data_IF_728586882362
#
_entry.id   IF_728586882362
#
_cell.length_a   1.000
_cell.length_b   1.000
_cell.length_c   1.000
_cell.angle_alpha   90.00
_cell.angle_beta   90.00
_cell.angle_gamma   90.00
#
_symmetry.space_group_name_H-M   'P 1'
#
loop_
_entity.id
_entity.type
_entity.pdbx_description
1 polymer ?
#
# COMPACT_ATOMS: atom_id res chain seq x y z
N UNK A 1 21.11 -25.88 -1.89
CA UNK A 1 21.27 -26.22 -0.50
C UNK A 1 20.85 -25.44 0.32
N UNK A 2 19.70 -24.38 0.62
CA UNK A 2 19.40 -23.32 1.28
C UNK A 2 20.11 -23.49 3.05
N UNK A 3 20.86 -22.91 3.44
CA UNK A 3 21.30 -22.80 4.94
C UNK A 3 19.67 -22.63 5.43
N UNK A 4 19.59 -23.61 6.53
CA UNK A 4 18.22 -22.92 7.32
C UNK A 4 18.90 -22.13 8.73
N UNK A 5 17.95 -20.69 8.30
CA UNK A 5 18.19 -19.92 9.23
C UNK A 5 18.24 -20.51 11.05
N UNK A 6 19.14 -20.16 11.62
CA UNK A 6 18.72 -20.78 13.20
C UNK A 6 17.97 -20.10 13.52
N UNK A 7 17.25 -21.23 14.84
CA UNK A 7 16.14 -20.79 15.52
C UNK A 7 16.03 -19.26 16.01
N UNK A 8 15.28 -17.97 15.86
CA UNK A 8 15.49 -16.87 16.38
C UNK A 8 14.14 -16.74 17.29
N UNK A 9 14.67 -16.24 18.72
CA UNK A 9 13.54 -16.05 19.46
C UNK A 9 12.87 -14.48 18.93
N UNK A 10 11.72 -14.14 19.58
CA UNK A 10 10.52 -12.90 19.15
C UNK A 10 11.82 -12.15 19.52
N UNK A 11 13.11 -11.63 20.80
CA UNK A 11 13.19 -10.86 21.01
C UNK A 11 14.69 -10.11 20.11
N UNK A 12 15.36 -11.48 19.66
CA UNK A 12 16.30 -11.69 18.72
C UNK A 12 15.72 -10.97 17.79
N UNK A 13 14.66 -11.64 17.21
CA UNK A 13 13.79 -10.98 15.77
C UNK A 13 13.60 -9.91 15.71
N UNK A 14 13.05 -9.26 16.99
CA UNK A 14 12.47 -7.67 17.20
C UNK A 14 14.32 -7.12 16.96
N UNK A 15 14.99 -7.38 17.85
CA UNK A 15 16.16 -6.64 17.56
C UNK A 15 17.32 -6.33 16.13
N UNK A 16 16.83 -7.71 15.54
CA UNK A 16 17.06 -7.68 14.06
C UNK A 16 16.42 -7.02 12.91
N UNK A 17 15.01 -6.42 13.47
CA UNK A 17 13.84 -5.63 12.86
C UNK A 17 14.36 -4.16 12.74
N UNK A 18 14.72 -3.81 14.43
CA UNK A 18 15.47 -2.36 14.77
C UNK A 18 16.35 -2.15 13.85
N UNK A 19 17.26 -3.41 13.58
CA UNK A 19 18.59 -3.12 12.81
C UNK A 19 18.44 -2.91 11.56
N UNK A 20 17.59 -3.27 10.89
CA UNK A 20 17.36 -3.23 9.65
C UNK A 20 16.70 -1.77 9.39
N UNK A 21 15.60 -1.28 9.97
CA UNK A 21 15.18 -0.17 9.87
C UNK A 21 16.03 0.75 10.19
N UNK A 22 16.85 0.88 11.01
CA UNK A 22 18.24 2.05 11.17
C UNK A 22 19.42 1.61 10.09
N UNK A 23 19.76 0.58 9.83
CA UNK A 23 20.61 0.53 8.36
C UNK A 23 19.52 1.18 6.66
N UNK A 24 18.59 1.52 6.55
CA UNK A 24 17.66 1.40 5.79
C UNK A 24 17.20 2.74 5.95
N UNK A 25 17.89 3.91 7.10
CA UNK A 25 17.78 5.32 7.71
C UNK A 25 18.65 6.36 6.47
N UNK A 26 17.84 7.42 5.81
CA UNK A 26 18.84 7.90 4.78
C UNK A 26 19.04 9.20 5.85
N UNK A 27 18.74 9.36 7.20
CA UNK A 27 18.85 10.55 8.15
C UNK A 27 17.97 11.66 7.83
N UNK A 28 16.86 11.52 6.96
CA UNK A 28 15.33 11.73 6.89
C UNK A 28 14.19 11.16 6.77
N UNK A 29 14.19 9.96 5.70
CA UNK A 29 13.22 8.81 5.72
C UNK A 29 13.97 7.33 5.92
N UNK A 30 13.36 6.44 5.47
CA UNK A 30 13.41 5.07 5.51
C UNK A 30 13.44 4.78 4.09
N UNK A 31 14.78 3.91 3.69
CA UNK A 31 14.58 3.61 2.24
C UNK A 31 13.63 1.95 2.19
N UNK A 32 12.90 0.95 1.42
CA UNK A 32 12.41 0.31 1.33
C UNK A 32 13.21 -0.54 1.67
N UNK A 33 14.39 -0.78 0.33
CA UNK A 33 14.90 -1.60 0.38
C UNK A 33 16.74 -1.03 0.51
N UNK A 34 17.80 -1.54 0.24
CA UNK A 34 19.00 -1.06 0.35
C UNK A 34 19.55 -1.19 -1.76
N UNK A 35 19.24 -0.34 -2.30
CA UNK A 35 20.04 -0.57 -3.51
C UNK A 35 18.62 0.09 -4.69
N UNK A 36 17.54 -1.34 -4.69
CA UNK A 36 16.80 -1.74 -5.47
C UNK A 36 15.53 -0.27 -5.48
N UNK A 37 15.50 -0.06 -4.17
CA UNK A 37 14.28 1.50 -3.71
C UNK A 37 14.92 2.36 -2.92
N UNK A 38 15.85 3.14 -3.53
CA UNK A 38 16.98 4.03 -2.79
C UNK A 38 16.05 5.62 -2.49
N UNK A 39 14.66 5.35 -2.24
CA UNK A 39 14.15 6.99 -2.39
C UNK A 39 13.06 6.65 -1.08
N UNK A 40 12.47 7.20 -0.26
CA UNK A 40 11.40 7.26 0.59
C UNK A 40 9.85 6.82 -0.49
N UNK A 41 9.28 5.97 0.35
CA UNK A 41 8.09 5.66 -0.86
C UNK A 41 6.76 5.58 0.32
N UNK A 42 5.79 5.85 -0.29
CA UNK A 42 4.80 6.56 0.39
C UNK A 42 3.93 5.91 1.76
N UNK A 43 3.47 4.78 1.13
CA UNK A 43 2.92 3.25 2.08
C UNK A 43 4.03 2.93 2.79
N UNK A 44 5.11 2.94 2.13
CA UNK A 44 6.23 2.20 3.06
C UNK A 44 6.15 2.67 4.55
N UNK A 45 6.75 3.83 4.07
CA UNK A 45 6.84 5.02 5.00
C UNK A 45 5.54 4.88 6.48
N UNK A 46 4.13 5.07 5.97
CA UNK A 46 3.14 4.51 6.51
C UNK A 46 3.70 3.21 7.75
N UNK A 47 3.74 2.16 6.90
CA UNK A 47 4.27 1.11 7.73
C UNK A 47 5.46 0.76 8.49
N UNK A 48 6.29 1.89 7.91
CA UNK A 48 7.40 2.06 9.17
C UNK A 48 6.93 2.98 10.20
N UNK A 49 6.27 4.13 9.82
CA UNK A 49 5.44 4.87 11.33
C UNK A 49 5.26 3.92 12.32
N UNK A 50 4.23 3.15 11.70
CA UNK A 50 3.44 1.70 12.08
C UNK A 50 4.43 0.70 12.97
N UNK A 51 5.17 0.29 12.42
CA UNK A 51 6.42 -0.67 13.34
C UNK A 51 7.50 0.43 14.29
N UNK A 52 7.33 1.26 14.20
CA UNK A 52 8.50 2.10 15.12
C UNK A 52 7.67 2.44 16.33
N UNK A 53 6.01 3.06 15.84
CA UNK A 53 5.71 4.11 16.84
C UNK A 53 5.57 3.32 18.51
N UNK A 54 5.75 2.37 18.92
CA UNK A 54 6.22 1.49 20.26
C UNK A 54 7.80 1.88 20.70
N UNK A 55 8.20 1.62 19.66
CA UNK A 55 10.09 1.44 20.28
C UNK A 55 10.79 2.81 19.54
N UNK A 56 10.74 3.26 18.78
CA UNK A 56 11.31 4.70 18.39
C UNK A 56 10.21 5.68 18.01
N UNK A 57 9.55 6.19 18.64
CA UNK A 57 8.23 7.03 18.21
C UNK A 57 8.86 8.48 18.14
N UNK A 58 10.08 9.04 18.30
CA UNK A 58 10.67 10.01 17.42
C UNK A 58 10.91 10.01 16.29
N UNK A 59 11.40 8.60 15.80
CA UNK A 59 11.96 8.00 14.66
C UNK A 59 10.80 8.71 13.43
N UNK A 60 9.31 7.87 13.87
CA UNK A 60 8.18 7.29 13.82
C UNK A 60 7.90 8.96 13.33
N UNK A 61 7.65 9.95 14.41
CA UNK A 61 7.23 11.23 13.47
C UNK A 61 8.59 12.06 12.45
N UNK A 62 9.69 11.46 12.78
CA UNK A 62 10.31 11.99 11.68
C UNK A 62 9.87 11.33 10.54
N UNK A 63 9.93 10.43 10.30
CA UNK A 63 9.87 9.56 9.32
C UNK A 63 7.98 9.74 8.34
N UNK A 64 7.06 10.32 9.16
CA UNK A 64 5.94 11.08 8.83
C UNK A 64 6.17 12.21 8.42
N UNK A 65 6.59 13.41 9.05
CA UNK A 65 7.32 14.52 8.87
C UNK A 65 8.10 14.61 7.58
N UNK A 66 8.76 13.84 7.39
CA UNK A 66 9.72 13.45 5.61
C UNK A 66 8.87 13.71 4.47
N UNK A 67 8.01 12.23 4.84
CA UNK A 67 7.08 12.21 3.40
C UNK A 67 6.28 13.44 2.95
N UNK A 68 5.90 14.06 4.52
CA UNK A 68 5.12 15.29 4.44
C UNK A 68 5.40 16.21 3.73
N UNK A 69 7.04 16.42 3.71
CA UNK A 69 7.68 17.55 3.14
C UNK A 69 7.37 16.94 1.50
N UNK A 70 7.31 16.39 1.09
CA UNK A 70 6.67 16.11 -0.36
C UNK A 70 5.20 15.90 -0.70
N UNK A 71 4.61 17.05 0.34
CA UNK A 71 2.97 16.89 -0.06
C UNK A 71 2.91 18.40 -1.12
N UNK A 72 1.80 18.03 -2.22
CA UNK A 72 1.42 18.89 -3.10
C UNK A 72 0.53 20.02 -2.62
N UNK A 73 0.96 21.07 -3.04
CA UNK A 73 -0.23 22.35 -2.64
C UNK A 73 -1.37 22.38 -2.75
N UNK A 74 -1.72 20.88 -3.79
CA UNK A 74 -3.30 20.36 -4.04
C UNK A 74 -3.58 19.36 -3.31
N UNK A 75 -2.51 19.37 -1.97
CA UNK A 75 -3.07 17.93 -0.99
C UNK A 75 -2.81 16.78 -1.41
N UNK A 76 -2.53 16.38 -3.09
CA UNK A 76 -1.61 14.98 -2.86
C UNK A 76 -0.43 14.71 -2.37
N UNK A 77 -0.13 13.78 -1.60
CA UNK A 77 0.72 13.20 -1.16
C UNK A 77 1.38 12.18 -2.13
N UNK A 78 2.85 12.13 -2.82
CA UNK A 78 3.11 11.49 -3.77
C UNK A 78 3.74 10.17 -3.36
N UNK A 79 3.62 9.26 -4.48
CA UNK A 79 4.44 8.19 -3.96
C UNK A 79 5.48 7.83 -3.62
N UNK A 80 6.83 8.68 -4.28
CA UNK A 80 8.26 8.69 -4.12
C UNK A 80 8.31 10.61 -3.92
N UNK A 81 9.11 10.18 -2.56
CA UNK A 81 9.87 11.38 -2.31
C UNK A 81 11.55 11.17 -2.47
N UNK A 82 12.43 11.79 -3.68
CA UNK A 82 12.99 11.48 -4.04
C UNK A 82 14.66 11.93 -2.95
N UNK A 83 15.90 11.30 -2.21
CA UNK A 83 16.84 11.54 -1.96
C UNK A 83 17.89 11.92 -2.95
N UNK A 84 18.03 10.83 -4.07
CA UNK A 84 19.08 11.40 -5.27
C UNK A 84 18.80 10.98 -6.61
N UNK A 85 19.11 11.48 -7.38
CA UNK A 85 18.51 12.08 -8.59
C UNK A 85 18.09 11.00 -9.27
N UNK A 86 19.14 10.35 -9.62
CA UNK A 86 19.57 9.30 -10.47
C UNK A 86 19.71 7.69 -10.31
N UNK A 87 19.19 7.00 -8.81
CA UNK A 87 19.30 6.09 -7.96
C UNK A 87 18.50 4.92 -8.99
N UNK A 88 17.04 5.56 -9.35
CA UNK A 88 16.30 4.82 -9.89
C UNK A 88 15.35 4.96 -10.89
N UNK A 89 14.87 4.56 -11.91
CA UNK A 89 13.87 4.46 -12.83
C UNK A 89 12.27 3.84 -13.12
N UNK A 90 11.70 4.89 -12.87
CA UNK A 90 11.94 6.56 -13.70
C UNK A 90 12.20 7.55 -12.51
N UNK A 91 12.98 8.51 -12.55
CA UNK A 91 13.54 9.24 -11.97
C UNK A 91 12.92 10.59 -11.93
N UNK A 92 13.63 11.63 -11.22
CA UNK A 92 13.24 12.68 -11.10
C UNK A 92 13.20 13.45 -12.45
N UNK A 93 14.14 13.03 -12.99
CA UNK A 93 14.59 13.30 -14.80
C UNK A 93 12.80 13.35 -15.25
N UNK A 94 12.32 11.92 -15.56
CA UNK A 94 10.78 11.42 -15.98
C UNK A 94 9.91 12.23 -15.70
N UNK A 95 9.67 12.34 -13.95
CA UNK A 95 8.89 13.01 -13.33
C UNK A 95 8.37 14.33 -13.95
N UNK A 96 9.69 15.06 -13.57
CA UNK A 96 9.74 16.64 -13.97
C UNK A 96 8.42 17.02 -12.67
N UNK A 97 8.49 16.82 -11.77
CA UNK A 97 7.51 16.94 -10.76
C UNK A 97 7.52 18.65 -10.51
N UNK A 98 9.01 18.99 -10.33
CA UNK A 98 9.88 20.17 -10.10
C UNK A 98 9.35 21.79 -11.05
N UNK A 99 8.31 21.11 -12.51
CA UNK A 99 8.20 22.08 -13.30
C UNK A 99 6.47 22.48 -12.88
N UNK A 100 5.90 21.87 -12.36
CA UNK A 100 4.39 22.07 -11.76
C UNK A 100 4.38 22.90 -10.80
N UNK A 101 3.26 24.01 -11.11
CA UNK A 101 3.75 25.06 -9.69
C UNK A 101 3.36 24.77 -8.17
N UNK A 102 2.38 23.66 -7.91
CA UNK A 102 1.93 22.85 -6.73
C UNK A 102 2.93 21.63 -6.45
N UNK A 103 4.09 21.26 -7.13
CA UNK A 103 4.90 20.38 -6.63
C UNK A 103 5.47 21.01 -5.46
N UNK A 104 6.04 20.92 -4.33
CA UNK A 104 6.41 20.97 -3.58
C UNK A 104 8.58 21.09 -3.64
N UNK A 105 9.33 21.86 -2.96
CA UNK A 105 10.58 21.99 -3.50
C UNK A 105 11.83 20.74 -3.66
N UNK A 106 11.35 19.81 -2.49
CA UNK A 106 12.03 18.10 -2.85
C UNK A 106 11.10 17.46 -3.95
N UNK A 107 11.82 16.88 -4.64
CA UNK A 107 11.49 16.13 -5.98
C UNK A 107 10.64 14.84 -5.55
N UNK A 108 9.78 14.67 -6.38
CA UNK A 108 8.58 14.15 -5.89
C UNK A 108 7.89 13.05 -7.27
N UNK A 109 7.82 11.96 -7.30
CA UNK A 109 6.68 11.50 -8.33
C UNK A 109 5.51 12.27 -8.52
N UNK A 110 4.62 12.29 -9.39
CA UNK A 110 3.56 12.57 -10.04
C UNK A 110 2.61 11.98 -9.96
N UNK A 111 2.60 10.66 -8.78
CA UNK A 111 1.39 9.58 -8.61
C UNK A 111 1.10 9.77 -7.10
N UNK A 112 0.39 9.60 -6.65
CA UNK A 112 -0.29 8.93 -5.65
C UNK A 112 -0.50 7.83 -4.60
N UNK A 113 -0.29 7.16 -3.60
CA UNK A 113 -0.51 5.63 -3.08
C UNK A 113 -1.59 5.38 -2.32
N UNK A 114 -1.95 4.06 -1.55
CA UNK A 114 -2.77 3.96 -0.88
C UNK A 114 -3.00 4.97 0.26
N UNK A 115 -3.46 5.84 1.07
CA UNK A 115 -3.53 6.87 2.15
C UNK A 115 -3.31 6.15 3.02
N UNK A 116 -2.81 5.30 3.71
CA UNK A 116 -2.79 4.82 5.03
C UNK A 116 -2.21 5.83 6.50
N UNK A 117 -1.60 7.05 5.89
CA UNK A 117 -1.02 7.69 6.85
C UNK A 117 -1.98 8.11 7.91
N UNK A 118 -3.43 8.88 7.41
CA UNK A 118 -3.81 9.22 9.14
C UNK A 118 -3.95 7.65 9.57
N UNK A 119 -4.14 6.68 9.36
CA UNK A 119 -4.24 5.80 9.98
C UNK A 119 -2.64 5.33 11.08
N UNK A 120 -2.00 5.21 10.52
CA UNK A 120 -0.21 5.62 11.01
C UNK A 120 -0.28 6.32 11.81
N UNK A 121 -0.69 7.97 11.55
CA UNK A 121 -0.92 8.61 12.59
C UNK A 121 -2.03 8.23 13.93
N UNK A 122 -2.92 7.80 13.84
CA UNK A 122 -3.64 7.42 14.97
C UNK A 122 -2.66 6.29 14.98
N UNK A 123 -1.77 4.95 14.85
CA UNK A 123 -1.30 4.22 15.41
C UNK A 123 -0.46 4.66 16.56
N UNK A 124 0.64 5.61 15.82
CA UNK A 124 1.38 6.60 16.69
C UNK A 124 0.98 7.27 17.70
N UNK A 125 -0.48 7.89 17.55
CA UNK A 125 -0.78 8.30 18.80
C UNK A 125 -1.58 7.62 19.48
N UNK A 126 -2.15 6.30 19.57
CA UNK A 126 -2.33 5.13 20.49
C UNK A 126 -1.40 4.39 21.04
N UNK A 127 0.17 4.62 21.24
CA UNK A 127 1.43 4.59 21.66
C UNK A 127 2.19 5.66 22.60
N UNK A 128 1.51 7.28 22.07
CA UNK A 128 2.54 7.90 22.35
C UNK A 128 1.60 8.80 23.17
N UNK A 129 0.30 8.98 23.03
CA UNK A 129 -0.70 10.04 23.61
C UNK A 129 -0.17 11.68 22.85
N UNK A 130 0.76 11.81 22.11
CA UNK A 130 1.05 13.20 21.65
C UNK A 130 0.24 13.97 21.05
N UNK A 131 -0.75 14.39 21.40
CA UNK A 131 -2.24 15.56 20.88
C UNK A 131 -1.34 16.81 20.00
N UNK A 132 0.03 17.18 20.38
CA UNK A 132 0.48 18.26 19.97
C UNK A 132 1.07 17.67 18.20
N UNK A 133 1.65 16.70 18.25
CA UNK A 133 2.05 16.11 17.19
C UNK A 133 0.65 15.39 15.96
N UNK A 134 -0.25 15.28 16.73
CA UNK A 134 -1.74 15.27 15.69
C UNK A 134 -2.13 16.44 15.43
N UNK A 135 -2.14 17.99 16.22
CA UNK A 135 -2.29 19.13 15.71
C UNK A 135 -1.96 19.68 14.90
N UNK A 136 -0.25 19.25 14.69
CA UNK A 136 0.53 19.62 13.65
C UNK A 136 0.08 18.91 12.08
N UNK A 137 0.14 17.43 12.30
CA UNK A 137 0.13 16.72 11.35
C UNK A 137 -1.40 16.33 10.69
N UNK A 138 -2.26 16.64 11.55
CA UNK A 138 -3.76 16.52 11.15
C UNK A 138 -4.36 17.63 9.73
N UNK A 139 -3.97 18.83 9.72
CA UNK A 139 -4.10 18.98 8.16
C UNK A 139 -3.75 18.98 7.08
N UNK A 140 -2.43 18.51 7.17
CA UNK A 140 -1.72 17.68 5.93
C UNK A 140 -2.87 16.23 5.35
N UNK A 141 -3.49 15.86 6.12
CA UNK A 141 -3.96 14.65 5.91
C UNK A 141 -5.31 14.82 5.79
N UNK A 142 -6.03 15.72 6.06
CA UNK A 142 -7.17 16.02 5.86
C UNK A 142 -6.65 16.38 4.31
N UNK A 143 -5.89 17.58 3.93
CA UNK A 143 -5.68 17.74 2.50
C UNK A 143 -5.40 16.84 1.87
N UNK A 144 -4.73 15.90 1.77
CA UNK A 144 -4.68 14.42 1.27
C UNK A 144 -5.62 13.63 1.07
N UNK A 145 -6.99 13.53 2.13
CA UNK A 145 -8.21 13.11 1.52
C UNK A 145 -9.09 13.77 0.49
N UNK A 146 -8.83 15.37 1.10
CA UNK A 146 -9.62 16.40 0.12
C UNK A 146 -9.36 16.35 -1.99
N UNK A 147 -7.90 15.87 -1.45
CA UNK A 147 -6.91 15.76 -2.92
C UNK A 147 -8.06 14.20 -3.62
N UNK A 148 -8.03 13.27 -2.95
CA UNK A 148 -8.72 12.15 -3.01
C UNK A 148 -10.05 12.51 -3.48
N UNK A 149 -10.70 12.98 -3.02
CA UNK A 149 -12.21 13.47 -3.13
C UNK A 149 -12.29 13.95 -4.66
N UNK A 150 -11.50 14.94 -4.69
CA UNK A 150 -11.68 16.21 -5.41
C UNK A 150 -11.18 15.60 -7.65
N UNK A 151 -10.15 15.16 -6.99
CA UNK A 151 -9.05 14.84 -7.99
C UNK A 151 -9.11 12.78 -8.74
N UNK A 152 -10.15 12.48 -7.53
CA UNK A 152 -9.45 11.08 -7.76
C UNK A 152 -11.12 10.57 -7.70
N UNK A 153 -12.21 11.16 -7.51
CA UNK A 153 -13.78 10.82 -7.65
C UNK A 153 -14.10 10.51 -8.88
N UNK A 154 -13.64 9.86 -10.27
CA UNK A 154 -13.60 9.85 -11.68
C UNK A 154 -14.73 9.07 -11.82
N UNK A 155 -15.27 8.32 -11.19
CA UNK A 155 -16.64 7.47 -11.41
C UNK A 155 -17.80 8.31 -10.64
N UNK A 156 -17.36 9.13 -10.29
CA UNK A 156 -18.55 9.96 -9.57
C UNK A 156 -19.43 9.81 -8.18
N UNK A 157 -19.00 8.58 -7.67
CA UNK A 157 -19.87 8.17 -6.55
C UNK A 157 -18.74 7.86 -5.02
N UNK A 158 -18.15 8.60 -5.11
CA UNK A 158 -17.29 8.87 -3.82
C UNK A 158 -15.68 7.80 -3.58
N UNK A 159 -15.49 6.91 -4.70
CA UNK A 159 -14.19 6.12 -4.67
C UNK A 159 -13.29 6.60 -5.02
N UNK A 160 -12.45 6.84 -4.65
CA UNK A 160 -11.01 7.33 -5.69
C UNK A 160 -10.43 6.17 -6.12
N UNK A 161 -10.44 6.42 -7.54
CA UNK A 161 -9.55 6.02 -8.64
C UNK A 161 -8.23 5.60 -9.29
N UNK A 162 -7.49 5.23 -9.02
CA UNK A 162 -5.95 4.61 -9.00
C UNK A 162 -5.70 5.38 -10.80
N UNK A 163 -5.17 5.94 -11.32
CA UNK A 163 -4.92 6.59 -12.41
C UNK A 163 -3.71 5.58 -13.00
N UNK A 164 -2.60 4.94 -12.28
CA UNK A 164 -1.48 3.97 -12.38
C UNK A 164 -1.48 2.75 -12.02
N UNK A 165 -0.86 1.72 -12.33
CA UNK A 165 -1.05 0.19 -11.52
C UNK A 165 -0.38 0.88 -10.53
N UNK A 166 0.74 0.96 -10.10
CA UNK A 166 1.48 1.77 -9.31
C UNK A 166 0.85 2.13 -7.98
N UNK A 167 0.16 3.29 -8.17
CA UNK A 167 -0.75 3.70 -7.09
C UNK A 167 -1.88 2.97 -6.21
N UNK A 168 -1.49 1.29 -6.48
CA UNK A 168 -1.98 0.66 -5.89
C UNK A 168 -1.51 0.21 -4.81
N UNK A 169 -0.36 0.31 -5.18
CA UNK A 169 1.29 -0.36 -4.86
C UNK A 169 1.25 -2.22 -4.93
N UNK A 170 0.40 -2.28 -5.80
CA UNK A 170 0.37 -3.94 -6.38
C UNK A 170 0.67 -4.05 -7.95
N UNK A 171 1.88 -3.19 -7.93
CA UNK A 171 2.47 -2.78 -9.72
C UNK A 171 1.86 -3.83 -11.13
N UNK A 172 1.99 -5.30 -10.77
CA UNK A 172 1.89 -6.26 -11.76
C UNK A 172 0.64 -6.95 -11.37
N UNK A 173 -0.37 -7.19 -10.16
CA UNK A 173 -1.58 -7.38 -10.30
C UNK A 173 -1.80 -7.95 -11.13
N UNK A 174 -2.82 -9.34 -11.59
CA UNK A 174 -3.52 -9.31 -12.69
C UNK A 174 -4.93 -8.46 -12.82
N UNK A 175 -5.06 -7.71 -11.90
CA UNK A 175 -6.61 -6.74 -12.11
C UNK A 175 -6.10 -5.73 -12.67
N UNK A 176 -4.84 -5.65 -13.25
CA UNK A 176 -4.55 -4.55 -14.09
C UNK A 176 -3.98 -4.66 -15.80
N UNK A 177 -4.22 -6.47 -15.88
CA UNK A 177 -3.59 -6.65 -16.99
C UNK A 177 -4.65 -6.70 -18.33
N UNK A 178 -5.73 -6.54 -18.54
CA UNK A 178 -6.68 -6.21 -19.22
C UNK A 178 -6.96 -4.63 -19.98
N UNK A 179 -6.74 -3.57 -18.94
CA UNK A 179 -6.82 -2.28 -18.76
C UNK A 179 -5.31 -1.71 -19.42
N UNK A 180 -3.98 -2.37 -19.06
CA UNK A 180 -2.79 -2.38 -19.87
C UNK A 180 -2.89 -2.58 -21.14
N UNK A 181 -3.59 -4.13 -21.36
CA UNK A 181 -3.24 -4.57 -22.60
C UNK A 181 -4.26 -3.83 -23.83
N UNK A 182 -5.35 -2.78 -23.07
CA UNK A 182 -5.64 -1.91 -24.35
C UNK A 182 -5.04 -0.78 -24.51
N UNK A 183 -3.83 -0.32 -23.68
CA UNK A 183 -3.01 0.64 -23.83
C UNK A 183 -2.50 0.78 -25.37
N UNK A 184 -2.06 1.44 -26.26
CA UNK A 184 -0.86 1.56 -27.22
C UNK A 184 0.64 0.83 -27.29
N UNK A 185 0.05 -0.01 -27.75
CA UNK A 185 2.10 -0.47 -28.63
C UNK A 185 3.17 0.21 -28.36
N UNK A 186 3.52 0.68 -26.91
CA UNK A 186 4.45 1.66 -26.59
C UNK A 186 5.89 0.81 -26.83
N UNK A 187 6.96 0.69 -27.59
CA UNK A 187 8.09 0.72 -27.45
C UNK A 187 9.64 1.67 -27.12
N UNK A 188 9.23 1.74 -25.81
CA UNK A 188 9.89 3.43 -24.89
C UNK A 188 11.19 2.74 -25.06
N UNK A 189 11.89 3.20 -26.15
CA UNK A 189 13.56 3.16 -26.07
C UNK A 189 14.76 3.48 -24.67
N UNK A 190 14.25 2.66 -23.86
CA UNK A 190 15.06 3.12 -22.73
C UNK A 190 16.63 2.32 -22.86
N UNK A 191 17.59 3.67 -23.21
CA UNK A 191 19.01 3.32 -23.10
C UNK A 191 19.22 3.72 -21.80
N UNK A 192 19.80 2.73 -21.25
CA UNK A 192 20.34 2.88 -19.90
C UNK A 192 20.08 2.28 -18.61
N UNK A 193 19.41 1.03 -18.46
CA UNK A 193 19.72 0.43 -17.44
C UNK A 193 19.72 -1.18 -17.72
N UNK A 194 20.72 -2.25 -17.79
CA UNK A 194 20.83 -3.45 -17.45
C UNK A 194 19.87 -3.66 -16.57
N UNK A 195 18.59 -3.95 -16.77
CA UNK A 195 17.59 -4.62 -16.26
C UNK A 195 17.64 -6.48 -16.22
N UNK A 196 18.75 -6.42 -16.34
CA UNK A 196 18.76 -7.99 -16.88
C UNK A 196 17.91 -9.12 -16.54
N UNK A 197 17.02 -8.45 -15.35
CA UNK A 197 16.17 -9.31 -14.78
C UNK A 197 14.12 -8.90 -14.90
N UNK A 198 13.96 -8.60 -16.28
CA UNK A 198 12.49 -8.08 -16.85
C UNK A 198 12.30 -9.46 -17.67
N UNK A 199 11.13 -9.56 -16.50
CA UNK A 199 10.36 -11.18 -17.22
C UNK A 199 10.13 -10.63 -18.74
N UNK A 200 10.25 -11.73 -19.83
CA UNK A 200 9.81 -11.57 -21.28
C UNK A 200 8.00 -10.64 -20.64
N UNK A 201 6.96 -11.05 -20.30
CA UNK A 201 6.21 -10.25 -20.40
C UNK A 201 5.91 -8.78 -19.33
N UNK A 202 6.58 -8.27 -19.26
CA UNK A 202 6.70 -7.08 -18.43
C UNK A 202 5.79 -5.74 -18.80
N UNK A 203 4.88 -5.14 -18.52
CA UNK A 203 4.68 -4.33 -18.84
C UNK A 203 4.87 -2.84 -18.57
N UNK A 204 6.51 -2.48 -18.10
CA UNK A 204 7.08 -1.69 -17.65
C UNK A 204 6.76 -0.40 -19.21
N UNK A 205 7.21 -0.83 -20.23
CA UNK A 205 6.97 0.14 -21.18
C UNK A 205 5.48 1.08 -21.11
N UNK A 206 4.67 -0.06 -20.89
CA UNK A 206 3.20 0.81 -20.54
C UNK A 206 3.04 1.53 -19.29
N UNK A 207 3.81 1.04 -18.23
CA UNK A 207 3.69 2.16 -17.01
C UNK A 207 4.14 3.64 -17.27
N UNK A 208 5.47 3.03 -17.91
CA UNK A 208 6.15 4.63 -17.88
C UNK A 208 5.52 5.44 -19.02
N UNK A 209 4.78 4.82 -19.72
CA UNK A 209 4.00 5.69 -20.67
C UNK A 209 2.76 6.37 -20.74
N UNK A 210 2.72 5.87 -19.25
CA UNK A 210 1.36 6.18 -18.38
C UNK A 210 1.66 7.50 -17.82
N UNK A 211 2.85 7.06 -16.83
CA UNK A 211 3.22 8.19 -16.01
C UNK A 211 3.62 9.53 -17.04
N UNK A 212 4.51 9.36 -18.23
CA UNK A 212 4.73 10.47 -18.68
C UNK A 212 3.36 10.94 -20.20
N UNK A 213 2.27 10.61 -20.27
CA UNK A 213 1.26 11.14 -20.71
C UNK A 213 0.53 11.87 -19.46
N UNK A 214 0.30 11.43 -17.85
CA UNK A 214 -0.15 12.14 -17.26
C UNK A 214 0.53 13.29 -17.23
N UNK A 215 2.31 13.11 -16.77
CA UNK A 215 3.03 14.05 -16.82
C UNK A 215 3.16 15.76 -17.86
N UNK A 216 3.04 14.60 -19.22
CA UNK A 216 2.64 15.71 -20.48
C UNK A 216 1.45 16.51 -20.28
N UNK A 217 0.35 15.86 -19.78
CA UNK A 217 -0.68 16.72 -19.55
C UNK A 217 -0.90 17.31 -18.40
N UNK A 218 0.38 17.54 -17.44
CA UNK A 218 0.58 18.66 -17.09
C UNK A 218 -0.02 18.08 -15.43
N UNK A 219 0.33 16.70 -14.86
CA UNK A 219 -0.75 16.51 -13.93
C UNK A 219 -2.59 16.90 -14.00
N UNK A 220 -3.29 17.37 -14.84
CA UNK A 220 -4.26 17.63 -13.86
C UNK A 220 -5.75 16.88 -14.30
N UNK A 221 -6.27 17.49 -13.39
CA UNK A 221 -7.18 16.20 -13.36
C UNK A 221 -8.48 16.09 -14.18
N UNK A 222 -8.22 17.35 -14.55
CA UNK A 222 -9.64 17.29 -16.15
C UNK A 222 -9.06 16.16 -16.95
N UNK A 223 -7.79 16.05 -17.28
CA UNK A 223 -6.98 15.18 -17.87
C UNK A 223 -7.65 13.70 -17.76
N UNK A 224 -7.05 13.68 -16.25
CA UNK A 224 -7.84 12.48 -15.54
C UNK A 224 -9.16 11.84 -16.18
N UNK A 225 -9.70 13.15 -16.03
CA UNK A 225 -11.50 12.35 -16.20
C UNK A 225 -11.65 12.12 -17.79
N UNK A 226 -11.46 13.23 -18.36
CA UNK A 226 -11.94 13.17 -20.12
C UNK A 226 -11.24 12.34 -20.79
N UNK A 227 -9.82 11.78 -20.74
CA UNK A 227 -9.00 11.49 -21.78
C UNK A 227 -7.92 10.40 -21.22
N UNK A 228 -7.59 10.70 -20.17
CA UNK A 228 -6.81 9.11 -19.44
C UNK A 228 -6.93 7.88 -19.90
N UNK A 229 -6.79 6.99 -20.21
CA UNK A 229 -7.15 5.73 -20.27
C UNK A 229 -7.17 5.08 -19.36
N UNK A 230 -6.31 4.98 -18.49
CA UNK A 230 -6.41 3.86 -17.42
C UNK A 230 -7.03 4.64 -16.05
N UNK A 231 -8.00 3.81 -15.72
CA UNK A 231 -9.13 4.25 -14.45
C UNK A 231 -9.50 3.56 -13.84
N UNK A 232 -9.39 2.88 -13.03
CA UNK A 232 -9.83 1.85 -11.78
C UNK A 232 -9.72 2.18 -10.26
N UNK A 233 -11.17 1.85 -9.86
CA UNK A 233 -11.80 1.70 -8.56
C UNK A 233 -11.09 0.50 -7.37
N UNK A 234 -10.17 0.46 -6.92
CA UNK A 234 -9.19 -0.63 -6.34
C UNK A 234 -9.99 -0.44 -4.65
N UNK A 235 -10.73 -1.71 -4.74
CA UNK A 235 -11.11 -2.17 -3.12
C UNK A 235 -9.76 -2.03 -2.51
N UNK A 236 -8.50 -2.24 -2.22
CA UNK A 236 -7.65 -2.09 -1.70
C UNK A 236 -7.56 -0.59 -1.30
N UNK A 237 -7.11 0.04 -2.23
CA UNK A 237 -6.71 1.69 -2.21
C UNK A 237 -8.07 1.92 -1.44
N UNK A 238 -9.25 1.73 -1.54
CA UNK A 238 -10.37 2.57 -1.26
C UNK A 238 -11.16 1.81 0.62
N UNK A 239 -10.43 0.39 0.59
CA UNK A 239 -10.65 -0.14 1.72
C UNK A 239 -9.48 0.88 2.94
N UNK A 240 -8.83 0.60 2.16
CA UNK A 240 -7.24 1.76 3.49
C UNK A 240 -7.59 3.41 3.60
N UNK A 241 -8.30 3.68 2.56
CA UNK A 241 -8.92 4.89 2.32
C UNK A 241 -10.19 5.51 3.58
N UNK A 242 -11.04 4.26 3.71
CA UNK A 242 -12.17 4.31 4.38
C UNK A 242 -11.90 4.12 6.11
N UNK A 243 -10.53 2.93 6.35
CA UNK A 243 -10.10 2.99 7.33
C UNK A 243 -9.16 4.45 8.02
N UNK A 244 -8.69 5.05 7.37
CA UNK A 244 -8.23 6.32 6.99
C UNK A 244 -8.87 7.33 7.62
N UNK A 245 -10.49 7.88 6.63
CA UNK A 245 -11.36 8.40 7.15
C UNK A 245 -11.64 8.38 8.64
N UNK A 246 -11.75 7.22 9.04
CA UNK A 246 -12.42 6.73 10.64
C UNK A 246 -11.22 6.99 11.09
N UNK A 247 -9.69 6.84 11.15
CA UNK A 247 -8.54 7.49 12.09
C UNK A 247 -8.75 8.59 11.90
N UNK A 248 -8.74 9.76 11.23
CA UNK A 248 -9.39 11.31 11.10
C UNK A 248 -10.31 11.64 11.97
N UNK A 249 -11.28 10.63 12.10
CA UNK A 249 -12.67 10.84 12.83
C UNK A 249 -12.10 10.85 14.36
N UNK A 250 -11.10 9.72 14.58
CA UNK A 250 -11.05 10.00 16.18
C UNK A 250 -9.99 10.76 16.47
N UNK A 251 -9.22 11.48 15.20
CA UNK A 251 -8.37 12.20 15.75
C UNK A 251 -8.56 13.84 15.40
N UNK A 252 -10.28 13.88 14.76
CA UNK A 252 -10.41 15.06 14.86
C UNK A 252 -10.64 16.07 15.92
N UNK A 253 -10.99 15.59 17.09
CA UNK A 253 -10.72 16.34 18.52
C UNK A 253 -10.11 16.75 19.57
N UNK A 254 -9.04 15.71 19.11
CA UNK A 254 -7.45 15.81 19.61
C UNK A 254 -6.85 17.24 18.83
N UNK A 255 -7.40 17.39 17.46
CA UNK A 255 -6.99 18.55 16.48
C UNK A 255 -7.49 19.81 16.78
N UNK A 256 -8.78 19.51 17.40
CA UNK A 256 -9.76 20.62 17.63
C UNK A 256 -10.57 20.97 16.58
N UNK A 257 -11.28 19.63 15.69
CA UNK A 257 -11.78 19.87 14.67
C UNK A 257 -12.65 19.23 14.49
N UNK A 258 -13.91 19.21 13.64
CA UNK A 258 -15.00 18.24 14.41
C UNK A 258 -15.09 16.86 13.26
N UNK A 259 -15.34 15.63 13.93
CA UNK A 259 -15.28 14.43 13.03
C UNK A 259 -16.47 13.77 12.18
N UNK A 260 -17.47 14.77 11.87
CA UNK A 260 -18.28 14.55 11.22
C UNK A 260 -17.87 14.50 9.95
N UNK A 261 -17.51 15.17 8.93
CA UNK A 261 -17.02 15.13 7.44
C UNK A 261 -16.04 13.94 7.61
N UNK A 262 -15.18 13.16 8.33
CA UNK A 262 -14.50 12.07 8.00
C UNK A 262 -15.54 10.73 8.53
N UNK A 263 -16.80 10.77 9.26
CA UNK A 263 -17.53 9.62 8.89
C UNK A 263 -18.15 9.77 8.07
N UNK A 264 -18.96 10.92 7.34
CA UNK A 264 -19.70 10.66 6.09
C UNK A 264 -19.15 10.61 5.15
N UNK A 265 -17.37 10.83 4.96
CA UNK A 265 -16.33 9.98 4.21
C UNK A 265 -16.32 8.58 4.13
N UNK A 266 -16.08 8.13 4.89
CA UNK A 266 -16.34 6.98 5.35
C UNK A 266 -17.44 5.77 4.59
N UNK A 267 -18.48 6.74 5.39
CA UNK A 267 -19.63 6.28 4.58
C UNK A 267 -19.99 5.91 3.67
N UNK A 268 -20.15 7.04 2.51
CA UNK A 268 -20.04 7.47 1.05
C UNK A 268 -18.91 6.19 0.90
N UNK A 269 -17.98 6.07 1.15
CA UNK A 269 -16.90 4.94 0.57
C UNK A 269 -17.29 3.73 0.52
N UNK A 270 -17.97 3.09 2.29
CA UNK A 270 -18.80 1.95 2.19
C UNK A 270 -19.74 1.37 1.30
N UNK A 271 -20.80 2.55 0.69
CA UNK A 271 -21.92 2.17 0.06
C UNK A 271 -21.50 2.17 -1.20
N UNK A 272 -20.33 2.87 -1.97
CA UNK A 272 -19.62 2.71 -3.19
C UNK A 272 -18.68 1.37 -3.23
N UNK A 273 -18.59 0.93 -2.14
CA UNK A 273 -17.60 -0.34 -2.35
C UNK A 273 -18.77 -1.27 -2.43
N UNK A 274 -19.83 -1.56 -1.91
CA UNK A 274 -20.85 -2.56 -1.80
C UNK A 274 -21.58 -2.42 -3.24
N UNK A 275 -21.90 -1.24 -3.84
CA UNK A 275 -22.84 -0.41 -4.63
C UNK A 275 -22.11 -1.18 -6.09
N UNK A 276 -20.85 -0.89 -6.06
CA UNK A 276 -20.02 -0.76 -6.92
C UNK A 276 -18.97 -1.95 -7.55
N UNK A 277 -18.58 -2.94 -6.46
CA UNK A 277 -17.61 -3.63 -6.21
C UNK A 277 -17.86 -4.67 -5.80
N UNK A 278 -18.60 -5.02 -5.23
CA UNK A 278 -19.28 -6.13 -4.91
C UNK A 278 -20.10 -7.23 -6.16
N UNK A 279 -19.44 -8.32 -6.29
CA UNK A 279 -20.25 -9.19 -6.74
C UNK A 279 -20.21 -10.75 -6.21
N UNK A 280 -20.41 -11.37 -5.09
CA UNK A 280 -19.93 -12.09 -4.39
C UNK A 280 -18.61 -12.13 -3.49
N UNK A 281 -17.99 -11.09 -3.87
CA UNK A 281 -16.70 -11.10 -3.88
C UNK A 281 -16.36 -9.53 -4.15
N UNK A 282 -15.53 -8.95 -3.32
CA UNK A 282 -14.89 -7.30 -4.07
C UNK A 282 -13.67 -7.63 -4.96
N UNK A 283 -14.45 -7.19 -6.27
CA UNK A 283 -13.27 -6.80 -7.64
C UNK A 283 -13.21 -5.26 -8.02
N UNK A 284 -12.03 -5.14 -8.47
CA UNK A 284 -11.80 -3.81 -8.99
C UNK A 284 -12.59 -3.61 -9.94
N UNK A 285 -13.08 -2.20 -10.60
CA UNK A 285 -14.03 -1.57 -11.78
C UNK A 285 -12.84 -0.46 -12.75
N UNK A 286 -12.86 -1.07 -13.56
CA UNK A 286 -12.25 -0.75 -14.74
C UNK A 286 -13.24 0.13 -14.99
N UNK A 287 -13.19 1.46 -15.03
CA UNK A 287 -13.96 2.87 -15.57
C UNK A 287 -14.28 3.52 -17.00
N UNK A 288 -12.95 2.71 -17.85
CA UNK A 288 -12.93 3.04 -19.16
C UNK A 288 -13.67 1.75 -19.74
N UNK A 289 -13.55 0.48 -19.51
CA UNK A 289 -14.45 -0.32 -20.01
C UNK A 289 -15.65 -0.67 -19.02
N UNK A 290 -16.14 0.33 -18.40
CA UNK A 290 -17.53 0.28 -17.25
C UNK A 290 -17.81 -1.06 -17.21
N UNK A 291 -16.72 -2.09 -16.41
CA UNK A 291 -17.19 -3.27 -15.77
C UNK A 291 -16.14 -3.76 -15.00
N UNK A 292 -16.64 -4.96 -13.93
CA UNK A 292 -15.66 -5.81 -13.04
C UNK A 292 -14.72 -6.35 -13.86
N UNK A 293 -13.41 -6.04 -12.78
CA UNK A 293 -12.31 -7.18 -13.56
C UNK A 293 -12.34 -8.13 -12.56
N UNK A 294 -12.68 -9.40 -13.59
CA UNK A 294 -13.06 -10.65 -12.49
C UNK A 294 -12.01 -11.39 -12.10
N UNK A 295 -10.81 -10.65 -11.60
CA UNK A 295 -9.51 -11.79 -10.87
C UNK A 295 -9.88 -11.33 -9.69
N UNK A 296 -10.15 -12.81 -8.74
CA UNK A 296 -9.87 -12.18 -7.29
C UNK A 296 -8.32 -12.51 -6.89
N UNK A 297 -8.01 -11.16 -6.48
CA UNK A 297 -6.75 -11.17 -6.13
C UNK A 297 -6.80 -10.61 -4.45
N UNK A 298 -5.80 -10.62 -3.54
CA UNK A 298 -5.90 -10.39 -2.09
C UNK A 298 -6.56 -8.56 -2.13
N UNK A 299 -6.30 -8.15 -2.98
CA UNK A 299 -6.98 -6.48 -3.18
C UNK A 299 -8.31 -6.24 -2.65
N UNK A 300 -9.32 -7.42 -3.09
CA UNK A 300 -10.37 -8.24 -3.17
C UNK A 300 -10.36 -7.82 -0.97
N UNK A 301 -9.70 -8.16 -0.64
CA UNK A 301 -9.87 -8.03 0.80
C UNK A 301 -10.40 -6.37 1.87
N UNK A 302 -9.41 -5.42 0.79
CA UNK A 302 -8.95 -4.19 1.21
C UNK A 302 -10.70 -3.46 2.64
N UNK A 303 -11.84 -3.75 2.22
CA UNK A 303 -12.97 -3.28 2.44
C UNK A 303 -13.55 -3.70 3.53
N UNK A 304 -12.52 -5.10 4.45
CA UNK A 304 -12.59 -6.03 5.78
C UNK A 304 -11.99 -4.27 6.53
N UNK A 305 -11.36 -4.10 6.02
CA UNK A 305 -11.21 -2.98 7.07
C UNK A 305 -11.76 -1.90 7.49
N UNK A 306 -13.27 -2.26 7.54
CA UNK A 306 -13.98 -1.37 7.43
C UNK A 306 -15.08 -2.16 9.03
N UNK A 307 -15.02 -1.47 10.02
CA UNK A 307 -15.67 -2.12 11.43
C UNK A 307 -17.18 -2.30 10.76
N UNK A 308 -17.98 -1.30 9.69
CA UNK A 308 -19.16 -1.12 9.86
C UNK A 308 -19.48 -2.06 8.04
N UNK A 309 -18.85 -2.99 8.27
CA UNK A 309 -19.46 -3.79 6.86
C UNK A 309 -20.18 -4.97 7.21
N UNK A 310 -21.07 -4.94 6.33
CA UNK A 310 -22.59 -5.55 6.65
C UNK A 310 -22.21 -7.21 6.92
N UNK A 311 -22.23 -7.94 7.85
CA UNK A 311 -22.11 -9.41 7.87
C UNK A 311 -21.74 -10.55 7.46
N UNK A 312 -22.87 -10.41 6.19
CA UNK A 312 -23.19 -10.80 5.22
C UNK A 312 -22.41 -11.28 4.23
N UNK A 313 -21.71 -9.75 3.94
CA UNK A 313 -20.65 -9.57 3.27
C UNK A 313 -19.29 -9.90 3.36
N UNK A 314 -18.91 -9.42 4.87
CA UNK A 314 -17.97 -9.95 5.98
C UNK A 314 -18.12 -11.50 5.47
N UNK A 315 -19.12 -12.14 6.23
CA UNK A 315 -18.71 -13.72 5.97
C UNK A 315 -18.48 -14.29 4.21
N UNK A 316 -19.01 -13.87 3.36
CA UNK A 316 -18.78 -14.27 1.93
C UNK A 316 -17.01 -13.87 1.55
N UNK A 317 -16.87 -12.88 2.19
CA UNK A 317 -15.42 -12.54 1.96
C UNK A 317 -14.68 -13.15 2.84
N UNK A 318 -14.95 -13.51 3.96
CA UNK A 318 -13.74 -14.56 4.58
C UNK A 318 -14.03 -16.02 4.29
N UNK A 319 -15.55 -16.39 3.71
CA UNK A 319 -15.66 -17.95 2.65
C UNK A 319 -14.46 -18.19 1.80
N UNK A 320 -14.15 -16.93 1.02
CA UNK A 320 -13.21 -16.74 -0.22
C UNK A 320 -11.93 -16.58 0.61
N UNK A 321 -11.48 -16.14 1.31
CA UNK A 321 -10.39 -15.69 1.91
C UNK A 321 -9.92 -17.16 2.56
N UNK A 322 -10.76 -17.92 3.34
CA UNK A 322 -10.53 -18.98 4.15
C UNK A 322 -10.59 -20.18 3.15
N UNK A 323 -11.35 -20.29 1.80
CA UNK A 323 -11.24 -21.26 0.53
C UNK A 323 -9.86 -21.80 0.83
N UNK A 324 -10.14 -22.97 -0.38
CA UNK A 324 -8.44 -23.29 -1.38
C UNK A 324 -8.16 -22.31 -2.43
N UNK A 325 -9.01 -21.10 -3.12
CA UNK A 325 -8.73 -20.15 -3.87
C UNK A 325 -7.28 -19.07 -3.19
N UNK A 326 -7.61 -19.26 -1.43
CA UNK A 326 -6.24 -18.55 -0.80
C UNK A 326 -5.96 -19.41 0.32
N UNK A 327 -6.07 -19.37 1.64
CA UNK A 327 -5.34 -19.62 2.85
C UNK A 327 -5.78 -21.17 3.09
N UNK A 328 -6.99 -21.66 2.25
CA UNK A 328 -7.57 -23.26 2.29
C UNK A 328 -6.48 -24.15 2.05
N UNK A 329 -5.32 -23.44 1.28
CA UNK A 329 -4.44 -24.28 -0.12
C UNK A 329 -3.16 -24.16 -0.29
N UNK A 330 -2.50 -22.94 0.99
CA UNK A 330 -1.11 -22.82 0.99
C UNK A 330 -1.03 -22.77 2.35
N UNK A 331 0.75 -23.20 2.30
CA UNK A 331 1.35 -23.58 3.92
C UNK A 331 1.34 -22.31 4.29
N UNK A 332 1.62 -20.86 4.47
CA UNK A 332 1.95 -19.44 4.56
C UNK A 332 0.67 -19.09 4.40
N UNK A 333 0.47 -17.17 4.96
CA UNK A 333 -0.60 -16.64 4.56
C UNK A 333 -0.60 -16.04 3.59
N UNK A 334 -1.77 -15.04 2.98
CA UNK A 334 -2.45 -15.38 2.36
C UNK A 334 -1.33 -14.91 0.41
N UNK A 335 -1.75 -15.38 -0.48
CA UNK A 335 -1.42 -15.26 -1.41
C UNK A 335 -1.86 -14.25 -2.12
N UNK A 336 -0.99 -12.91 -2.71
CA UNK A 336 -1.76 -11.46 -3.99
C UNK A 336 -2.34 -12.02 -4.65
N UNK A 337 -2.44 -13.58 -5.69
CA UNK A 337 -3.60 -13.85 -6.40
C UNK A 337 -4.11 -15.05 -6.01
N UNK A 338 -5.39 -15.32 -6.34
CA UNK A 338 -5.82 -16.85 -6.35
C UNK A 338 -5.31 -17.70 -7.04
N UNK A 339 -5.29 -18.90 -5.86
CA UNK A 339 -4.40 -19.77 -6.63
C UNK A 339 -4.91 -20.82 -8.16
N UNK A 340 -6.12 -20.36 -7.93
CA UNK A 340 -6.74 -21.31 -9.33
C UNK A 340 -6.84 -20.33 -10.04
N UNK A 341 -6.55 -19.00 -10.22
CA UNK A 341 -6.42 -18.03 -11.32
C UNK A 341 -5.16 -18.57 -12.14
N UNK A 342 -5.89 -18.61 -13.48
CA UNK A 342 -4.58 -18.87 -15.27
C UNK A 342 -3.42 -17.63 -14.74
N UNK A 343 -3.77 -16.46 -13.91
CA UNK A 343 -2.95 -15.51 -13.92
C UNK A 343 -1.93 -15.63 -12.54
N UNK A 344 -1.93 -16.65 -11.70
CA UNK A 344 -1.23 -16.90 -10.51
C UNK A 344 0.20 -17.65 -10.64
N UNK A 345 1.01 -16.80 -10.33
CA UNK A 345 2.32 -17.43 -10.92
C UNK A 345 2.93 -17.20 -9.52
N UNK A 346 3.63 -18.09 -8.75
CA UNK A 346 4.53 -18.33 -7.80
C UNK A 346 5.54 -17.06 -7.36
N UNK A 347 6.64 -17.02 -8.77
CA UNK A 347 7.54 -16.31 -8.84
C UNK A 347 7.53 -14.86 -9.04
N UNK A 348 6.18 -14.59 -9.56
CA UNK A 348 5.93 -13.24 -10.31
C UNK A 348 5.51 -12.76 -8.77
N UNK A 349 5.87 -11.47 -8.17
CA UNK A 349 5.64 -10.07 -8.00
C UNK A 349 4.29 -10.52 -7.17
N UNK A 350 3.25 -9.77 -7.67
CA UNK A 350 1.91 -9.53 -7.14
C UNK A 350 0.62 -10.31 -7.43
N UNK A 351 1.59 -11.61 -8.44
CA UNK A 351 0.52 -12.46 -9.26
C UNK A 351 0.40 -13.79 -8.41
N UNK A 352 0.81 -13.75 -7.02
CA UNK A 352 1.04 -15.04 -6.14
C UNK A 352 1.76 -15.08 -4.64
N UNK A 353 2.88 -14.43 -4.76
CA UNK A 353 3.92 -14.26 -3.72
C UNK A 353 2.81 -13.36 -2.62
N UNK A 354 3.18 -14.11 -1.38
CA UNK A 354 2.64 -13.53 0.27
C UNK A 354 3.28 -12.53 0.46
N UNK A 355 2.37 -11.34 0.82
CA UNK A 355 3.28 -10.08 1.45
C UNK A 355 2.90 -9.85 2.94
N UNK A 356 3.89 -9.46 3.45
CA UNK A 356 3.75 -8.68 5.05
C UNK A 356 2.93 -7.44 4.90
N UNK A 357 3.11 -7.07 4.29
CA UNK A 357 2.12 -5.75 4.86
C UNK A 357 0.49 -6.29 4.30
N UNK A 358 0.55 -6.88 3.54
CA UNK A 358 -1.27 -7.01 3.26
C UNK A 358 -1.62 -8.44 4.07
N UNK A 359 -1.00 -9.05 4.85
CA UNK A 359 -1.31 -10.22 5.77
C UNK A 359 -1.34 -9.22 7.28
N UNK A 360 -0.46 -8.08 7.48
CA UNK A 360 -0.71 -7.33 8.47
C UNK A 360 -1.89 -6.41 8.53
N UNK A 361 -2.37 -5.86 6.84
CA UNK A 361 -3.74 -5.43 6.66
C UNK A 361 -5.11 -6.21 6.90
N UNK A 362 -4.91 -7.60 6.73
CA UNK A 362 -6.27 -8.56 6.91
C UNK A 362 -6.07 -8.58 8.36
N UNK A 363 -4.92 -8.96 9.24
CA UNK A 363 -4.87 -8.96 10.69
C UNK A 363 -5.88 -7.87 11.16
N UNK A 364 -5.26 -6.91 10.91
CA UNK A 364 -6.37 -5.37 11.08
C UNK A 364 -7.40 -5.57 10.78
N UNK A 365 -7.56 -6.07 9.88
CA UNK A 365 -9.02 -6.41 9.53
C UNK A 365 -10.09 -7.34 10.29
N UNK A 366 -9.19 -8.18 10.60
CA UNK A 366 -9.91 -9.51 11.37
C UNK A 366 -9.87 -8.79 13.11
N UNK A 367 -9.00 -7.86 13.40
CA UNK A 367 -8.97 -6.97 14.37
C UNK A 367 -10.45 -6.20 14.71
N UNK A 368 -10.66 -5.49 13.85
CA UNK A 368 -11.88 -4.45 13.61
C UNK A 368 -13.26 -5.35 13.49
N UNK A 369 -13.30 -6.49 13.39
CA UNK A 369 -14.41 -7.41 13.23
C UNK A 369 -13.91 -8.34 14.50
N UNK A 370 -13.10 -8.20 15.95
CA UNK A 370 -13.12 -9.27 16.66
C UNK A 370 -12.66 -10.64 16.30
N UNK A 371 -12.17 -11.23 14.81
CA UNK A 371 -11.80 -12.74 14.39
C UNK A 371 -10.66 -13.17 15.20
N UNK A 372 -10.28 -13.41 16.17
CA UNK A 372 -9.05 -13.43 17.12
C UNK A 372 -8.55 -14.80 16.06
N UNK A 373 -8.94 -15.74 15.53
CA UNK A 373 -8.61 -16.98 15.22
C UNK A 373 -7.62 -16.98 14.20
N UNK A 374 -8.16 -15.91 12.91
CA UNK A 374 -7.48 -15.34 11.73
C UNK A 374 -6.57 -14.33 12.30
N UNK A 375 -6.58 -13.58 13.29
CA UNK A 375 -5.41 -12.24 13.51
C UNK A 375 -4.62 -13.24 13.59
N UNK A 376 -4.73 -14.43 14.82
CA UNK A 376 -3.79 -15.22 14.98
C UNK A 376 -2.91 -16.02 14.12
N UNK A 377 -3.85 -16.52 13.29
CA UNK A 377 -3.00 -17.36 12.17
C UNK A 377 -2.13 -16.96 11.00
N UNK A 378 -2.95 -14.98 10.56
CA UNK A 378 -1.98 -14.59 10.19
C UNK A 378 -1.14 -13.76 10.80
N UNK A 379 -1.02 -13.64 12.32
CA UNK A 379 0.39 -12.98 12.72
C UNK A 379 1.31 -13.62 13.00
N UNK A 380 1.08 -15.33 13.36
CA UNK A 380 1.92 -16.30 13.63
C UNK A 380 2.31 -16.96 12.30
N UNK A 381 1.43 -16.95 10.87
CA UNK A 381 2.45 -17.52 9.83
C UNK A 381 3.14 -16.28 9.26
N UNK A 382 2.88 -14.90 9.22
CA UNK A 382 3.81 -14.24 8.93
C UNK A 382 5.32 -14.24 9.46
N UNK A 383 5.25 -14.47 10.70
CA UNK A 383 6.10 -14.32 11.61
C UNK A 383 7.52 -15.68 11.43
N UNK A 384 6.42 -16.76 10.80
CA UNK A 384 7.12 -17.48 10.28
C UNK A 384 7.83 -17.83 9.00
N UNK A 385 7.09 -16.60 8.11
CA UNK A 385 7.93 -16.43 7.22
C UNK A 385 9.13 -15.74 7.19
N UNK A 386 8.96 -14.90 8.11
CA UNK A 386 9.78 -13.93 8.42
C UNK A 386 11.03 -14.63 9.47
N UNK A 387 11.12 -15.60 10.27
CA UNK A 387 11.47 -16.04 10.73
C UNK A 387 12.78 -17.41 9.78
N UNK A 388 11.69 -17.77 8.93
CA UNK A 388 12.70 -18.67 7.80
C UNK A 388 13.31 -17.81 6.83
N UNK A 389 13.39 -17.00 6.33
CA UNK A 389 13.50 -16.20 5.44
C UNK A 389 14.16 -14.77 5.57
N UNK A 390 13.97 -14.05 6.32
CA UNK A 390 14.43 -13.20 7.16
C UNK A 390 13.43 -12.28 6.60
N UNK A 391 14.09 -10.82 6.64
CA UNK A 391 12.87 -9.54 6.26
C UNK A 391 12.88 -9.47 5.14
N UNK A 392 12.21 -10.15 3.78
CA UNK A 392 12.10 -10.22 2.85
C UNK A 392 10.67 -9.72 1.85
N UNK A 393 11.17 -9.00 0.63
CA UNK A 393 10.01 -7.81 -0.13
C UNK A 393 8.46 -8.97 0.12
N UNK A 394 8.91 -10.11 -0.19
CA UNK A 394 8.05 -11.11 -0.40
C UNK A 394 7.84 -12.58 -0.30
N UNK A 395 7.14 -13.79 -0.30
CA UNK A 395 7.15 -14.98 -0.12
C UNK A 395 6.36 -15.87 -0.60
N UNK A 396 7.09 -17.01 -1.11
CA UNK A 396 6.47 -18.03 -1.88
C UNK A 396 5.34 -18.51 -0.87
N UNK A 397 4.30 -18.69 -1.45
CA UNK A 397 2.94 -18.83 -0.51
C UNK A 397 2.69 -20.46 0.00
N UNK A 398 3.46 -21.50 -0.91
CA UNK A 398 3.84 -22.89 -0.20
C UNK A 398 4.60 -23.25 0.42
N UNK A 399 6.09 -23.03 0.29
CA UNK A 399 6.88 -23.50 0.66
C UNK A 399 7.96 -22.07 1.96
N UNK A 400 7.15 -21.15 1.80
CA UNK A 400 7.74 -19.86 2.30
C UNK A 400 9.23 -19.22 2.30
N UNK A 401 9.91 -19.64 0.86
CA UNK A 401 10.80 -18.85 0.80
C UNK A 401 10.77 -17.63 0.13
N UNK A 402 12.03 -16.69 0.32
CA UNK A 402 12.19 -15.37 0.23
C UNK A 402 12.34 -15.09 -1.21
N UNK A 403 11.60 -13.99 -1.69
CA UNK A 403 11.26 -13.17 -2.90
C UNK A 403 12.00 -12.13 -2.77
N UNK A 404 12.15 -11.31 -4.08
CA UNK A 404 12.65 -10.37 -3.98
C UNK A 404 13.66 -9.65 -3.34
N UNK A 405 13.76 -8.10 -3.20
CA UNK A 405 14.65 -7.82 -1.79
C UNK A 405 14.87 -8.45 -0.97
N UNK A 406 16.12 -8.58 -0.03
CA UNK A 406 16.54 -9.12 1.34
C UNK A 406 16.67 -7.26 1.99
N UNK A 407 16.28 -7.33 3.71
CA UNK A 407 16.70 -6.17 4.53
C UNK A 407 15.40 -5.48 4.15
N UNK A 408 13.87 -5.95 3.88
CA UNK A 408 13.07 -4.92 3.63
C UNK A 408 12.47 -4.28 5.33
N UNK A 409 11.76 -3.15 4.34
CA UNK A 409 11.95 -1.89 5.71
C UNK A 409 10.60 -2.31 6.11
N UNK A 410 9.24 -2.53 5.38
CA UNK A 410 8.36 -2.77 5.74
C UNK A 410 8.58 -4.27 6.36
N UNK A 411 8.83 -5.22 6.24
CA UNK A 411 8.98 -6.70 6.66
C UNK A 411 9.16 -6.62 8.00
N UNK A 412 10.42 -5.52 8.13
CA UNK A 412 11.06 -5.33 9.72
C UNK A 412 10.07 -4.77 10.69
N UNK A 413 9.65 -3.10 10.26
CA UNK A 413 8.85 -2.52 10.48
C UNK A 413 7.20 -3.33 11.19
N UNK A 414 6.68 -3.92 10.28
CA UNK A 414 5.49 -4.90 10.81
C UNK A 414 6.15 -6.10 11.27
N UNK A 415 7.06 -6.60 11.30
CA UNK A 415 7.06 -7.61 12.48
C UNK A 415 7.65 -7.13 13.71
N UNK A 416 8.17 -5.99 14.11
CA UNK A 416 8.24 -4.99 15.19
C UNK A 416 6.58 -5.31 15.73
N UNK A 417 5.81 -4.34 14.84
CA UNK A 417 4.42 -4.69 15.64
C UNK A 417 3.75 -5.78 16.03
N UNK A 418 4.20 -7.09 15.01
CA UNK A 418 3.35 -8.14 15.58
C UNK A 418 4.34 -9.04 16.47
N UNK A 419 5.30 -8.81 17.01
CA UNK A 419 5.84 -9.13 18.23
C UNK A 419 5.81 -7.77 19.39
N UNK A 420 5.16 -7.13 19.69
CA UNK A 420 4.75 -6.37 20.29
C UNK A 420 3.48 -6.53 21.81
N UNK A 421 3.26 -7.79 22.10
CA UNK A 421 2.78 -8.40 22.57
C UNK A 421 3.80 -9.36 23.27
N UNK A 422 4.86 -9.75 23.13
CA UNK A 422 6.33 -10.82 23.36
C UNK A 422 7.23 -10.08 23.32
N UNK A 423 7.65 -8.81 23.00
CA UNK A 423 9.45 -8.13 23.46
C UNK A 423 8.66 -7.50 24.44
N UNK A 424 9.27 -7.75 25.89
CA UNK A 424 9.03 -6.73 26.58
C UNK A 424 9.80 -5.56 26.64
N UNK A 425 8.52 -4.69 27.50
CA UNK A 425 9.76 -2.83 27.64
C UNK A 425 11.03 -3.22 28.17
#
# INVERSE_FOLDING_TARGET
MMEARPAVDDAALGREALAVLEANWTGTGTVPAPGLYPHQWSWDSAFVVIGLARHRPDRARDELLSLLRGQWATGMVPHIVFHTREAYFPGPSVWRSQEHAAAPRVLTSGLTSPPLHALALWWLYRHTGDVAFVRRTYPALVAQHAYLSAARDLGGAGLAAIVHPWESGMDDSPSWDDALAALPATRLGHRNVELAERHPQSDHDRYVWLAMSYRDAGYRAEYLRDEHPFAIEDPMFNGIWLASCQALAELAPLAGADPAPHVERAERIRHALLDRLWDGCFYARDLRADRLIRVCTVGAFGPLLDPGLPGDHLRAALDVLESARFMGATGYPVPSCEIRAAQFDRTRYWRGPSWVNTNWLLRRAAAVHSLDHLGRQLANGTLRLVRQAGFRECFDPFDGSGRGCRDFSWSAALTLDLLADTVGE
#
